data_IF_098903908585
#
_entry.id   IF_098903908585
#
_cell.length_a   1.000
_cell.length_b   1.000
_cell.length_c   1.000
_cell.angle_alpha   90.00
_cell.angle_beta   90.00
_cell.angle_gamma   90.00
#
_symmetry.space_group_name_H-M   'P 1'
#
loop_
_entity.id
_entity.type
_entity.pdbx_description
1 polymer ?
#
# COMPACT_ATOMS: atom_id res chain seq x y z
N UNK A 1 11.87 10.38 -7.34
CA UNK A 1 12.02 9.30 -5.95
C UNK A 1 10.82 8.73 -5.66
N UNK A 2 9.74 9.79 -5.69
CA UNK A 2 8.03 9.08 -5.20
C UNK A 2 7.49 8.16 -5.25
N UNK A 3 8.19 7.12 -6.85
CA UNK A 3 7.61 6.08 -7.09
C UNK A 3 7.83 5.30 -5.64
N UNK A 4 9.20 5.19 -5.30
CA UNK A 4 9.54 3.87 -3.94
C UNK A 4 8.79 4.43 -2.78
N UNK A 5 8.40 5.58 -2.83
CA UNK A 5 7.46 5.86 -1.21
C UNK A 5 6.01 5.06 -1.68
N UNK A 6 5.68 5.31 -2.87
CA UNK A 6 4.61 4.58 -2.99
C UNK A 6 4.11 2.98 -3.21
N UNK A 7 5.50 2.72 -4.02
CA UNK A 7 5.55 1.16 -3.91
C UNK A 7 6.14 0.53 -2.18
N UNK A 8 6.62 1.26 -1.43
CA UNK A 8 7.19 1.03 -0.22
C UNK A 8 5.73 1.07 0.62
N UNK A 9 5.02 2.04 0.66
CA UNK A 9 3.90 2.12 1.29
C UNK A 9 2.74 1.27 0.91
N UNK A 10 2.49 0.92 -0.17
CA UNK A 10 1.70 -0.46 -0.55
C UNK A 10 2.23 -1.77 -0.20
N UNK A 11 3.83 -2.50 0.08
CA UNK A 11 4.25 -3.09 0.46
C UNK A 11 4.09 -3.25 1.74
N UNK A 12 4.36 -2.18 2.36
CA UNK A 12 4.59 -2.11 4.58
C UNK A 12 3.13 -2.48 4.81
N UNK A 13 2.10 -2.08 3.76
CA UNK A 13 0.19 -2.26 4.21
C UNK A 13 -0.08 -3.58 4.15
N UNK A 14 0.21 -3.91 2.64
CA UNK A 14 -0.32 -5.54 2.40
C UNK A 14 0.93 -6.50 3.23
N UNK A 15 1.80 -6.79 3.42
CA UNK A 15 2.67 -7.32 4.24
C UNK A 15 2.08 -7.37 5.64
N UNK A 16 2.12 -5.84 6.44
CA UNK A 16 1.60 -5.86 7.57
C UNK A 16 0.23 -6.81 8.21
N UNK A 17 -0.95 -6.34 7.01
CA UNK A 17 -2.20 -7.12 6.88
C UNK A 17 -2.38 -8.47 6.73
N UNK A 18 -1.47 -8.82 5.86
CA UNK A 18 -1.28 -10.55 5.47
C UNK A 18 -0.82 -11.08 6.77
N UNK A 19 0.20 -10.11 7.41
CA UNK A 19 1.26 -11.19 8.79
C UNK A 19 0.10 -10.93 10.14
N UNK A 20 -0.97 -10.01 9.90
CA UNK A 20 -1.67 -10.17 11.10
C UNK A 20 -3.52 -10.81 10.99
N UNK A 21 -3.62 -11.09 9.69
CA UNK A 21 -4.82 -11.59 9.33
C UNK A 21 -4.81 -12.83 8.19
N UNK A 22 -3.92 -13.40 7.77
CA UNK A 22 -3.40 -14.46 7.44
C UNK A 22 -3.97 -14.71 5.98
N UNK A 23 -4.93 -13.49 5.37
CA UNK A 23 -5.48 -13.48 4.44
C UNK A 23 -5.47 -12.61 3.54
N UNK A 24 -4.46 -13.51 2.01
CA UNK A 24 -4.32 -12.56 0.93
C UNK A 24 -5.00 -11.62 0.07
N UNK A 25 -6.00 -12.10 0.04
CA UNK A 25 -7.00 -11.27 -1.32
C UNK A 25 -7.20 -9.85 -0.21
N UNK A 26 -7.98 -9.68 0.70
CA UNK A 26 -7.82 -8.54 1.33
C UNK A 26 -6.71 -7.84 2.18
N UNK A 27 -5.74 -7.99 2.01
CA UNK A 27 -4.65 -7.87 2.52
C UNK A 27 -4.05 -7.25 1.52
N UNK A 28 -3.98 -7.79 -0.10
CA UNK A 28 -3.53 -6.47 -1.25
C UNK A 28 -4.28 -5.96 -1.45
N UNK A 29 -5.85 -6.28 -1.43
CA UNK A 29 -7.45 -5.25 -1.97
C UNK A 29 -6.51 -3.91 -0.68
N UNK A 30 -6.72 -3.84 0.35
CA UNK A 30 -6.31 -2.45 1.62
C UNK A 30 -4.88 -2.29 0.64
N UNK A 31 -3.83 -2.91 0.68
CA UNK A 31 -2.63 -2.14 0.21
C UNK A 31 -2.87 -1.36 -0.93
N UNK A 32 -3.53 -1.82 -2.16
CA UNK A 32 -3.72 -1.15 -3.43
C UNK A 32 -4.53 0.21 -3.22
N UNK A 33 -5.70 0.48 -2.13
CA UNK A 33 -6.56 1.17 -1.80
C UNK A 33 -5.48 2.37 -1.09
N UNK A 34 -4.68 2.27 -0.71
CA UNK A 34 -3.21 3.03 0.46
C UNK A 34 -2.31 3.39 -0.84
N UNK A 35 -1.73 2.14 -1.53
CA UNK A 35 -1.24 2.68 -2.48
C UNK A 35 -2.17 4.15 -3.72
N UNK A 36 -3.24 3.99 -3.79
CA UNK A 36 -3.40 4.55 -4.62
C UNK A 36 -3.98 6.50 -3.98
N UNK A 37 -4.17 6.33 -2.41
CA UNK A 37 -4.05 7.24 -1.99
C UNK A 37 -2.72 7.88 -1.85
N UNK A 38 -1.31 7.03 -1.51
CA UNK A 38 -0.77 7.73 -2.12
C UNK A 38 0.16 8.26 -2.93
N UNK A 39 -0.86 7.45 -4.40
CA UNK A 39 -0.45 8.13 -5.49
C UNK A 39 -1.22 9.79 -5.59
N UNK A 40 -2.29 9.89 -5.09
CA UNK A 40 -2.80 11.18 -4.82
C UNK A 40 -2.24 12.20 -4.08
N UNK A 41 -1.31 11.41 -2.75
CA UNK A 41 -1.09 12.40 -1.90
C UNK A 41 0.52 13.48 -2.52
N UNK A 42 1.67 11.92 -3.20
CA UNK A 42 2.47 12.36 -3.27
C UNK A 42 2.64 13.14 -4.88
N UNK A 43 1.54 12.62 -5.47
CA UNK A 43 2.06 13.25 -7.01
C UNK A 43 2.01 15.01 -6.87
N UNK A 44 0.70 15.30 -5.75
CA UNK A 44 0.48 16.69 -5.55
C UNK A 44 1.71 17.39 -5.00
N UNK A 45 2.90 16.99 -4.04
CA UNK A 45 3.91 17.65 -3.44
C UNK A 45 4.82 18.14 -4.02
#
# INVERSE_FOLDING_TARGET
MEWLIVALLFAVTAVGLFILTGSLVPSLFIGVLVGVVAVGVVAML
#
